data_IF_586384097575
#
_entry.id   IF_586384097575
#
_cell.length_a   1.000
_cell.length_b   1.000
_cell.length_c   1.000
_cell.angle_alpha   90.00
_cell.angle_beta   90.00
_cell.angle_gamma   90.00
#
_symmetry.space_group_name_H-M   'P 1'
#
loop_
_entity.id
_entity.type
_entity.pdbx_description
1 polymer ?
#
# COMPACT_ATOMS: atom_id res chain seq x y z
N UNK A 1 -0.54 14.02 10.46
CA UNK A 1 0.64 14.66 9.78
C UNK A 1 -0.67 15.74 8.80
N UNK A 2 -1.59 15.49 9.03
CA UNK A 2 -2.46 17.18 9.20
C UNK A 2 -2.75 17.15 10.61
N UNK A 3 -3.32 18.99 10.19
CA UNK A 3 -3.46 19.97 11.63
C UNK A 3 -4.61 19.03 11.89
N UNK A 4 -6.10 19.83 11.53
CA UNK A 4 -7.60 19.33 11.73
C UNK A 4 -8.20 19.00 10.52
N UNK A 5 -8.85 18.15 10.04
CA UNK A 5 -10.20 17.94 9.51
C UNK A 5 -10.78 16.77 9.15
N UNK A 6 -11.53 16.85 8.12
CA UNK A 6 -11.55 15.84 7.31
C UNK A 6 -10.94 14.35 6.71
N UNK A 7 -11.19 13.53 7.36
CA UNK A 7 -9.96 12.19 6.88
C UNK A 7 -10.91 10.91 5.97
N UNK A 8 -12.09 10.77 6.25
CA UNK A 8 -13.05 10.21 5.58
C UNK A 8 -14.45 10.31 5.26
N UNK A 9 -14.84 10.18 3.87
CA UNK A 9 -16.42 10.23 4.37
C UNK A 9 -17.08 8.67 4.50
N UNK A 10 -18.01 8.22 5.30
CA UNK A 10 -18.86 7.08 4.96
C UNK A 10 -20.54 7.18 4.32
N UNK A 11 -20.74 6.55 3.98
CA UNK A 11 -21.92 6.79 3.66
C UNK A 11 -23.04 5.12 4.06
N UNK A 12 -24.36 5.36 4.40
CA UNK A 12 -24.78 4.07 4.82
C UNK A 12 -25.87 3.79 4.06
N UNK A 13 -26.24 2.85 3.95
CA UNK A 13 -27.24 2.08 3.25
C UNK A 13 -28.64 3.17 3.07
N UNK A 14 -28.84 4.04 3.95
CA UNK A 14 -30.13 5.08 4.08
C UNK A 14 -29.54 6.32 3.01
N UNK A 15 -27.99 6.29 2.72
CA UNK A 15 -27.92 7.70 1.63
C UNK A 15 -27.15 8.78 2.51
N UNK A 16 -27.34 8.42 3.89
CA UNK A 16 -27.03 9.30 5.12
C UNK A 16 -25.33 9.44 5.10
N UNK A 17 -24.47 10.49 4.74
CA UNK A 17 -22.90 10.82 4.57
C UNK A 17 -22.67 11.23 6.05
N UNK A 18 -21.51 10.30 6.28
CA UNK A 18 -20.82 10.72 7.94
C UNK A 18 -19.45 11.19 7.44
N UNK A 19 -19.25 12.31 8.04
CA UNK A 19 -17.63 13.10 7.99
C UNK A 19 -16.73 12.26 9.06
N UNK A 20 -15.75 11.49 8.58
CA UNK A 20 -14.59 11.58 9.97
C UNK A 20 -13.32 12.57 9.88
N UNK A 21 -13.70 12.91 10.64
CA UNK A 21 -12.17 14.12 10.61
C UNK A 21 -11.64 13.79 11.93
N UNK A 22 -9.87 14.08 11.67
CA UNK A 22 -9.54 14.95 12.90
C UNK A 22 -9.31 15.67 13.69
N UNK A 23 -9.54 15.96 15.01
CA UNK A 23 -10.61 17.08 15.68
C UNK A 23 -8.87 18.06 16.66
N UNK A 24 -7.94 17.16 16.44
CA UNK A 24 -6.65 17.83 17.34
C UNK A 24 -6.14 18.49 16.48
N UNK A 25 -6.14 19.40 17.08
CA UNK A 25 -5.16 20.73 16.67
C UNK A 25 -3.84 20.25 16.74
N UNK A 26 -2.61 20.75 15.81
CA UNK A 26 -0.99 20.25 15.61
C UNK A 26 -1.19 18.72 14.67
N UNK A 27 -0.27 19.31 14.14
CA UNK A 27 0.68 17.64 13.48
C UNK A 27 1.83 17.01 13.76
N UNK A 28 1.81 15.80 14.34
CA UNK A 28 2.84 14.75 14.75
C UNK A 28 4.28 15.41 14.28
N UNK A 29 3.74 15.65 12.94
CA UNK A 29 5.13 15.92 11.60
C UNK A 29 4.74 16.21 10.57
N UNK A 30 5.24 17.47 10.70
CA UNK A 30 5.22 18.66 9.60
C UNK A 30 6.25 18.71 8.36
N UNK A 31 7.32 17.64 8.79
CA UNK A 31 8.54 17.60 7.29
C UNK A 31 8.01 16.64 6.40
N UNK A 32 8.97 16.85 5.32
CA UNK A 32 8.33 15.88 4.02
C UNK A 32 8.42 14.73 4.33
N UNK A 33 7.12 14.09 3.84
CA UNK A 33 6.27 12.66 3.88
C UNK A 33 6.79 11.87 2.59
N UNK A 34 6.49 10.64 2.62
CA UNK A 34 5.94 9.74 1.48
C UNK A 34 5.35 8.78 2.13
N UNK A 35 4.45 8.10 1.57
CA UNK A 35 4.10 7.08 2.15
C UNK A 35 3.86 5.56 0.87
N UNK A 36 5.08 4.52 1.28
CA UNK A 36 5.03 3.78 0.68
C UNK A 36 3.80 2.74 0.37
N UNK A 37 2.91 2.01 -0.68
CA UNK A 37 1.62 1.61 -1.11
C UNK A 37 2.10 0.10 -2.39
N UNK A 38 0.92 -0.90 -2.04
CA UNK A 38 1.42 -1.98 -3.12
C UNK A 38 -0.29 -2.31 -3.11
N UNK A 39 -0.45 -2.86 -4.29
CA UNK A 39 -1.48 -4.02 -4.46
C UNK A 39 -2.37 -4.38 -3.34
N UNK A 40 -1.56 -4.58 -1.81
CA UNK A 40 -2.15 -5.49 -0.32
C UNK A 40 -2.43 -4.05 0.40
N UNK A 41 -2.26 -3.03 -0.05
CA UNK A 41 -2.88 -2.04 0.63
C UNK A 41 -4.00 -1.47 0.67
N UNK A 42 -4.56 -2.00 1.56
CA UNK A 42 -6.19 -2.13 1.35
C UNK A 42 -7.48 -1.28 2.31
N UNK A 43 -8.12 -0.78 2.25
CA UNK A 43 -8.90 -0.29 3.06
C UNK A 43 -8.68 0.73 4.14
N UNK A 44 -8.83 0.59 5.55
CA UNK A 44 -8.09 2.11 6.51
C UNK A 44 -6.60 2.18 5.88
N UNK A 45 -6.00 1.47 4.74
CA UNK A 45 -4.22 1.70 4.53
C UNK A 45 -4.95 2.99 2.95
N UNK A 46 -6.06 2.19 2.25
CA UNK A 46 -6.41 3.24 1.12
C UNK A 46 -7.23 4.74 1.90
N UNK A 47 -7.68 4.35 2.88
CA UNK A 47 -8.32 5.98 3.59
C UNK A 47 -7.20 6.64 3.80
N UNK A 48 -5.93 6.32 4.77
CA UNK A 48 -4.66 7.22 5.14
C UNK A 48 -3.83 7.38 3.76
N UNK A 49 -3.80 6.76 2.84
CA UNK A 49 -2.79 7.61 1.67
C UNK A 49 -4.11 8.13 1.13
N UNK A 50 -5.15 7.91 1.13
CA UNK A 50 -6.04 8.63 0.24
C UNK A 50 -6.19 10.28 0.52
N UNK A 51 -6.34 10.43 2.01
CA UNK A 51 -6.27 11.48 2.98
C UNK A 51 -4.96 12.50 2.83
N UNK A 52 -3.55 11.70 2.73
CA UNK A 52 -2.22 12.00 2.54
C UNK A 52 -2.60 12.86 1.27
N UNK A 53 -2.68 12.04 0.26
CA UNK A 53 -3.22 12.45 -0.96
C UNK A 53 -3.85 14.33 -1.35
N UNK A 54 -5.18 13.67 -1.57
CA UNK A 54 -5.81 14.87 -1.53
C UNK A 54 -5.37 16.28 -0.40
N UNK A 55 -4.97 16.10 0.18
CA UNK A 55 -4.45 17.08 1.28
C UNK A 55 -3.03 17.44 1.11
N UNK A 56 -2.48 17.10 -0.26
CA UNK A 56 -1.30 17.48 -0.47
C UNK A 56 -0.10 17.41 0.37
N UNK A 57 -0.23 16.38 1.48
CA UNK A 57 0.15 16.39 2.69
C UNK A 57 1.59 15.66 2.45
N UNK A 58 1.47 14.75 1.54
CA UNK A 58 2.81 13.63 0.80
C UNK A 58 2.78 13.09 -0.25
N UNK A 59 4.22 12.07 -0.90
CA UNK A 59 4.33 12.09 -2.17
C UNK A 59 3.40 10.44 -1.98
N UNK A 60 2.60 9.93 -2.81
CA UNK A 60 2.25 8.58 -2.53
C UNK A 60 3.15 7.66 -3.81
N UNK A 61 4.08 6.55 -3.23
CA UNK A 61 4.77 5.68 -3.99
C UNK A 61 4.76 4.32 -4.07
N UNK A 62 4.80 3.61 -5.25
CA UNK A 62 4.74 2.21 -5.14
C UNK A 62 3.52 2.16 -6.16
N UNK A 63 2.77 0.74 -6.05
CA UNK A 63 1.95 0.13 -7.42
C UNK A 63 0.28 0.55 -6.53
N UNK A 64 -0.75 1.02 -7.34
CA UNK A 64 -2.00 0.73 -7.06
C UNK A 64 -2.39 0.24 -6.24
N UNK A 65 -3.49 0.93 -5.29
CA UNK A 65 -3.71 -0.14 -4.00
C UNK A 65 -5.04 -1.07 -4.44
N UNK A 66 -5.22 -1.48 -3.34
CA UNK A 66 -6.43 -3.04 -3.62
C UNK A 66 -7.43 -2.44 -4.08
N UNK A 67 -8.22 -1.37 -3.66
CA UNK A 67 -9.69 -0.56 -4.03
C UNK A 67 -10.64 -0.95 -3.46
N UNK A 68 -10.15 -1.59 -2.10
CA UNK A 68 -12.01 -1.98 -1.35
C UNK A 68 -12.38 -0.66 -0.52
N UNK A 69 -13.22 0.34 -1.00
CA UNK A 69 -13.91 1.09 -0.53
C UNK A 69 -15.29 0.98 0.13
N UNK A 70 -15.41 -0.25 1.15
CA UNK A 70 -16.72 -0.61 1.74
C UNK A 70 -16.31 -1.00 3.41
N UNK A 71 -17.03 -0.96 4.00
CA UNK A 71 -17.13 -1.77 5.40
C UNK A 71 -18.02 -2.57 5.42
N UNK A 72 -17.51 -3.67 6.42
CA UNK A 72 -18.03 -4.79 6.42
C UNK A 72 -18.02 -5.04 7.47
N UNK A 73 -19.49 -5.84 8.50
CA UNK A 73 -19.48 -6.26 9.64
C UNK A 73 -19.57 -7.70 9.27
N UNK A 74 -18.56 -8.14 10.65
CA UNK A 74 -19.06 -9.78 11.02
C UNK A 74 -20.08 -9.92 11.91
N UNK A 75 -21.25 -10.41 11.74
CA UNK A 75 -22.09 -10.53 12.26
C UNK A 75 -22.34 -12.34 12.27
N UNK A 76 -22.32 -12.75 13.84
CA UNK A 76 -22.59 -14.03 14.60
C UNK A 76 -24.20 -14.56 14.31
N UNK A 77 -23.90 -15.37 13.86
CA UNK A 77 -25.62 -15.39 13.00
C UNK A 77 -26.33 -16.83 14.57
N UNK A 78 -25.42 -17.45 15.38
CA UNK A 78 -25.63 -18.11 16.59
C UNK A 78 -26.41 -16.80 17.25
N UNK A 79 -25.01 -16.04 17.62
CA UNK A 79 -25.84 -14.83 18.68
C UNK A 79 -27.20 -14.21 18.19
N UNK A 80 -26.97 -14.01 16.74
CA UNK A 80 -28.78 -13.53 16.63
C UNK A 80 -29.75 -14.16 16.78
N UNK A 81 -29.66 -16.08 16.48
CA UNK A 81 -30.95 -16.94 16.41
C UNK A 81 -30.34 -17.41 17.96
N UNK A 82 -29.62 -16.91 19.16
CA UNK A 82 -29.89 -17.02 20.28
C UNK A 82 -29.67 -18.37 20.73
N UNK A 83 -28.71 -19.12 19.71
CA UNK A 83 -28.12 -20.57 20.26
C UNK A 83 -27.04 -20.87 21.12
N UNK A 84 -27.08 -21.69 22.02
CA UNK A 84 -26.32 -22.01 23.10
C UNK A 84 -25.07 -22.67 22.93
N UNK A 85 -25.02 -23.52 21.40
CA UNK A 85 -23.97 -24.04 20.55
C UNK A 85 -23.55 -23.59 19.29
N UNK A 86 -22.38 -23.58 18.90
CA UNK A 86 -22.31 -22.43 17.64
C UNK A 86 -23.26 -23.78 16.36
N UNK A 87 -23.89 -23.01 15.75
CA UNK A 87 -24.72 -23.96 14.21
C UNK A 87 -24.36 -23.54 12.96
N UNK A 88 -24.43 -22.43 12.73
CA UNK A 88 -24.14 -21.14 11.79
C UNK A 88 -23.29 -20.97 11.48
N UNK A 89 -22.44 -20.46 12.40
CA UNK A 89 -20.83 -19.31 12.21
C UNK A 89 -21.07 -17.93 11.77
N UNK A 90 -20.58 -16.88 11.26
CA UNK A 90 -20.83 -15.94 10.96
C UNK A 90 -21.16 -15.56 9.40
N UNK A 91 -21.67 -14.50 9.17
CA UNK A 91 -21.92 -13.80 7.84
C UNK A 91 -21.03 -12.50 7.76
N UNK A 92 -20.43 -12.68 6.74
CA UNK A 92 -19.63 -11.12 6.36
C UNK A 92 -20.60 -10.29 5.64
N UNK A 93 -20.73 -9.05 6.50
CA UNK A 93 -21.89 -8.28 5.24
C UNK A 93 -21.10 -6.53 5.13
N UNK A 94 -21.63 -6.30 3.78
CA UNK A 94 -21.21 -4.94 3.55
C UNK A 94 -22.22 -4.12 3.94
N UNK A 95 -21.59 -3.18 4.86
CA UNK A 95 -23.03 -2.48 5.85
C UNK A 95 -23.05 -0.77 5.09
N UNK A 96 -22.03 -0.31 4.83
CA UNK A 96 -21.52 1.53 4.52
C UNK A 96 -20.57 0.93 3.55
N UNK A 97 -20.36 1.96 2.67
CA UNK A 97 -19.39 2.51 1.64
C UNK A 97 -18.08 4.12 2.24
N UNK A 98 -17.20 3.49 2.09
CA UNK A 98 -16.35 5.02 2.58
C UNK A 98 -16.14 5.52 1.31
N UNK A 99 -15.44 7.44 1.11
CA UNK A 99 -15.24 7.81 0.23
C UNK A 99 -14.13 8.58 0.84
N UNK A 100 -13.02 9.18 -0.52
CA UNK A 100 -12.32 10.17 -0.11
C UNK A 100 -12.68 11.87 0.17
N UNK A 101 -12.02 12.44 1.05
CA UNK A 101 -12.61 14.01 1.08
C UNK A 101 -12.44 14.31 -0.13
N UNK A 102 -12.00 14.40 -1.14
CA UNK A 102 -12.34 14.72 -2.65
C UNK A 102 -13.92 14.55 -2.95
N UNK A 103 -14.42 13.68 -2.60
CA UNK A 103 -15.56 13.00 -2.97
C UNK A 103 -15.78 11.74 -3.56
N UNK A 104 -14.08 11.21 -4.77
CA UNK A 104 -14.06 9.91 -5.20
C UNK A 104 -14.22 8.75 -4.01
N UNK A 105 -14.12 7.64 -4.84
CA UNK A 105 -14.43 6.19 -4.24
C UNK A 105 -12.74 5.76 -4.50
N UNK A 106 -12.31 4.59 -3.36
CA UNK A 106 -10.78 3.95 -3.65
C UNK A 106 -11.62 2.27 -4.24
N UNK A 107 -12.81 2.18 -4.11
CA UNK A 107 -13.67 1.16 -4.89
C UNK A 107 -13.11 0.78 -6.30
N UNK A 108 -12.83 -0.54 -6.55
CA UNK A 108 -11.84 -1.16 -7.54
C UNK A 108 -11.16 -0.17 -8.19
N UNK A 109 -10.41 1.30 -7.66
CA UNK A 109 -9.56 1.46 -8.21
C UNK A 109 -8.42 1.76 -7.45
N UNK A 110 -8.31 1.65 -6.38
CA UNK A 110 -7.70 2.39 -5.00
C UNK A 110 -7.02 3.98 -5.37
N UNK A 111 -6.08 3.67 -4.78
CA UNK A 111 -5.55 5.28 -4.84
C UNK A 111 -3.95 5.10 -5.71
N UNK A 112 -4.26 5.78 -6.90
CA UNK A 112 -2.94 5.69 -7.14
C UNK A 112 -1.71 7.00 -7.04
N UNK A 113 -0.37 6.01 -6.70
CA UNK A 113 0.54 6.66 -6.52
C UNK A 113 0.99 7.50 -7.66
N UNK A 114 1.55 8.91 -7.07
CA UNK A 114 2.52 10.09 -7.98
C UNK A 114 3.45 8.90 -8.50
N UNK A 115 4.31 8.45 -7.97
CA UNK A 115 5.44 7.91 -8.34
C UNK A 115 4.94 6.32 -8.36
N UNK A 116 4.77 5.95 -9.85
CA UNK A 116 4.87 4.14 -9.66
C UNK A 116 5.80 3.44 -10.22
N UNK A 117 5.56 2.45 -9.35
CA UNK A 117 5.94 1.07 -9.70
C UNK A 117 6.04 0.39 -10.77
N UNK A 118 6.74 -0.75 -11.02
CA UNK A 118 6.27 -1.93 -11.94
C UNK A 118 4.99 -2.79 -11.18
N UNK A 119 3.79 -2.95 -12.32
CA UNK A 119 2.77 -3.82 -11.70
C UNK A 119 3.66 -5.40 -11.15
N UNK A 120 3.41 -5.46 -10.26
CA UNK A 120 3.66 -7.07 -9.49
C UNK A 120 2.48 -8.19 -9.92
N UNK A 121 1.32 -7.69 -9.96
CA UNK A 121 0.09 -8.42 -10.48
C UNK A 121 -1.17 -6.87 -11.03
N UNK A 122 -1.50 -7.65 -12.31
CA UNK A 122 -3.05 -7.05 -12.68
C UNK A 122 -4.02 -6.81 -12.10
N UNK A 123 -4.78 -5.63 -12.16
CA UNK A 123 -5.85 -5.28 -10.96
C UNK A 123 -6.81 -6.57 -11.54
N UNK A 124 -7.06 -7.04 -12.44
CA UNK A 124 -7.91 -8.38 -13.00
C UNK A 124 -7.28 -9.84 -12.00
N UNK A 125 -6.38 -9.58 -11.73
CA UNK A 125 -5.45 -11.32 -10.67
C UNK A 125 -5.67 -10.97 -9.37
N UNK A 126 -5.81 -9.25 -9.06
CA UNK A 126 -5.67 -9.06 -7.22
C UNK A 126 -5.76 -7.68 -7.36
N UNK A 127 -7.12 -7.64 -6.02
CA UNK A 127 -7.76 -6.10 -6.02
C UNK A 127 -9.08 -6.55 -5.78
N UNK A 128 -10.06 -5.32 -5.43
CA UNK A 128 -11.14 -5.22 -5.53
C UNK A 128 -11.86 -5.36 -7.11
N UNK A 129 -11.23 -5.53 -7.84
CA UNK A 129 -11.60 -5.60 -9.05
C UNK A 129 -11.12 -7.02 -9.87
N UNK A 130 -11.13 -7.91 -9.04
CA UNK A 130 -10.99 -9.53 -9.57
C UNK A 130 -12.40 -9.81 -8.96
N UNK A 131 -12.75 -9.57 -8.56
CA UNK A 131 -14.09 -10.43 -7.87
C UNK A 131 -15.60 -9.64 -8.78
N UNK A 132 -16.22 -10.56 -9.09
CA UNK A 132 -17.18 -10.65 -10.41
C UNK A 132 -18.41 -9.40 -9.42
N UNK A 133 -18.97 -10.03 -8.28
CA UNK A 133 -19.42 -9.56 -7.58
C UNK A 133 -19.36 -7.97 -7.01
N UNK A 134 -18.46 -6.96 -6.88
CA UNK A 134 -17.42 -6.10 -6.44
C UNK A 134 -18.41 -5.03 -6.63
N UNK A 135 -18.64 -3.74 -5.14
CA UNK A 135 -19.62 -3.28 -5.56
C UNK A 135 -19.40 -2.13 -7.05
N UNK A 136 -20.20 -1.03 -7.78
CA UNK A 136 -19.15 -0.07 -8.92
C UNK A 136 -18.56 0.64 -7.90
N UNK A 137 -17.94 1.99 -8.58
CA UNK A 137 -17.08 3.04 -8.47
C UNK A 137 -18.47 3.50 -8.30
N UNK A 138 -18.38 4.86 -7.14
CA UNK A 138 -19.34 5.84 -7.19
C UNK A 138 -18.33 6.97 -6.33
N UNK A 139 -19.40 8.24 -6.16
CA UNK A 139 -18.27 9.49 -5.76
C UNK A 139 -19.68 10.41 -5.12
N UNK A 140 -19.69 10.94 -4.30
CA UNK A 140 -20.37 12.04 -3.39
C UNK A 140 -19.82 13.44 -3.78
N UNK A 141 -20.58 14.34 -2.79
CA UNK A 141 -20.09 15.69 -2.71
C UNK A 141 -18.24 15.37 -1.62
N UNK A 142 -17.64 16.21 -2.45
CA UNK A 142 -16.71 16.50 -1.48
C UNK A 142 -16.96 17.61 -0.01
N UNK A 143 -15.84 17.05 0.70
CA UNK A 143 -15.85 17.72 1.98
C UNK A 143 -14.96 18.81 1.91
N UNK A 144 -15.45 19.94 2.83
CA UNK A 144 -14.97 21.07 3.06
C UNK A 144 -13.54 20.71 3.82
N UNK A 145 -12.51 20.97 2.64
CA UNK A 145 -11.27 20.58 3.43
C UNK A 145 -9.91 21.44 2.65
N UNK A 146 -9.05 22.21 3.10
CA UNK A 146 -7.64 22.81 2.62
C UNK A 146 -6.58 21.98 2.36
N UNK A 147 -5.96 22.16 1.29
CA UNK A 147 -4.62 21.49 0.83
C UNK A 147 -4.05 22.15 1.67
N UNK A 148 -3.09 21.19 2.28
CA UNK A 148 -1.90 21.78 2.84
C UNK A 148 -0.66 22.33 1.75
N UNK A 149 -0.19 21.39 0.98
CA UNK A 149 0.27 22.33 -0.32
C UNK A 149 0.32 21.73 -1.57
N UNK A 150 -0.06 22.27 -2.79
CA UNK A 150 0.06 22.09 -4.20
C UNK A 150 1.50 21.09 -4.76
N UNK A 151 1.92 19.94 -4.60
CA UNK A 151 2.93 19.00 -5.30
C UNK A 151 2.76 18.65 -6.55
N UNK A 152 1.78 19.18 -7.58
CA UNK A 152 1.94 19.25 -9.14
C UNK A 152 3.12 19.75 -9.38
N UNK A 153 3.52 20.88 -8.86
CA UNK A 153 4.67 21.44 -9.73
C UNK A 153 5.83 20.55 -9.59
N UNK A 154 6.19 20.07 -8.57
CA UNK A 154 7.24 19.44 -8.27
C UNK A 154 7.67 18.08 -8.55
N UNK A 155 6.20 17.10 -9.08
CA UNK A 155 6.27 15.97 -8.96
C UNK A 155 6.84 15.86 -10.56
N UNK A 156 7.34 16.51 -11.72
CA UNK A 156 8.26 16.09 -12.86
C UNK A 156 10.12 15.96 -12.67
N UNK A 157 9.97 16.57 -11.71
CA UNK A 157 11.22 16.61 -10.72
C UNK A 157 11.53 15.39 -10.10
N UNK A 158 10.90 15.20 -9.03
CA UNK A 158 10.88 13.86 -8.60
C UNK A 158 10.93 12.33 -9.43
N UNK A 159 10.04 12.74 -10.37
CA UNK A 159 9.79 11.44 -11.47
C UNK A 159 11.20 11.70 -12.09
N UNK A 160 11.46 12.76 -12.68
CA UNK A 160 12.84 12.81 -13.69
C UNK A 160 13.94 11.93 -12.66
N UNK A 161 13.72 12.44 -11.60
CA UNK A 161 15.12 11.83 -10.33
C UNK A 161 14.78 10.39 -10.29
N UNK A 162 13.97 10.18 -9.73
CA UNK A 162 13.49 8.85 -9.51
C UNK A 162 13.91 7.97 -10.84
N UNK A 163 13.78 7.90 -12.22
CA UNK A 163 13.71 7.47 -13.45
C UNK A 163 15.72 7.89 -13.73
N UNK A 164 16.68 8.55 -13.35
CA UNK A 164 17.26 8.76 -13.18
C UNK A 164 18.10 7.96 -12.45
N UNK A 165 17.89 7.68 -11.01
CA UNK A 165 18.44 6.99 -10.12
C UNK A 165 18.02 5.20 -10.35
N UNK A 166 16.72 5.19 -10.58
CA UNK A 166 16.38 3.18 -10.92
C UNK A 166 17.15 2.74 -12.34
N UNK A 167 17.55 3.57 -13.29
CA UNK A 167 17.93 3.39 -14.51
C UNK A 167 19.38 2.68 -14.11
N UNK A 168 20.30 3.36 -13.82
CA UNK A 168 20.95 2.52 -13.13
C UNK A 168 21.02 1.42 -11.64
N UNK A 169 19.90 1.49 -10.83
CA UNK A 169 20.47 0.73 -9.94
C UNK A 169 20.51 -0.65 -10.30
N UNK A 170 20.93 -1.40 -9.96
CA UNK A 170 20.83 -3.33 -10.25
C UNK A 170 19.72 -3.47 -9.64
N UNK A 171 19.79 -3.56 -8.60
CA UNK A 171 18.46 -4.46 -7.51
C UNK A 171 16.80 -3.42 -8.23
N UNK A 172 16.89 -2.45 -8.51
CA UNK A 172 15.72 -2.23 -9.79
C UNK A 172 15.73 -2.83 -10.67
N UNK A 173 16.73 -2.96 -11.58
CA UNK A 173 16.37 -3.63 -12.89
C UNK A 173 16.39 -5.40 -12.27
N UNK A 174 16.47 -5.71 -11.32
CA UNK A 174 16.65 -7.07 -11.02
C UNK A 174 14.97 -7.66 -10.64
N UNK A 175 14.37 -6.32 -9.83
CA UNK A 175 13.17 -6.59 -9.41
C UNK A 175 12.26 -6.05 -10.76
N UNK A 176 12.35 -5.53 -11.75
CA UNK A 176 11.73 -5.24 -12.92
C UNK A 176 11.93 -6.63 -13.54
N UNK A 177 12.99 -7.65 -13.53
CA UNK A 177 13.48 -8.83 -14.68
C UNK A 177 12.42 -9.73 -13.59
N UNK A 178 12.05 -10.00 -11.98
CA UNK A 178 11.29 -10.66 -11.49
C UNK A 178 10.08 -10.23 -12.24
N UNK A 179 9.87 -9.39 -11.88
CA UNK A 179 8.13 -8.95 -12.38
C UNK A 179 7.69 -9.44 -13.77
N UNK A 180 9.03 -9.03 -14.75
CA UNK A 180 8.65 -9.74 -16.03
C UNK A 180 8.56 -11.48 -15.79
N UNK A 181 9.35 -11.82 -15.68
CA UNK A 181 9.40 -13.47 -14.86
C UNK A 181 8.35 -14.38 -14.66
N UNK A 182 7.98 -13.11 -13.40
CA UNK A 182 6.38 -13.78 -12.72
C UNK A 182 5.54 -13.81 -13.85
N UNK A 183 5.04 -12.73 -14.63
CA UNK A 183 4.60 -12.34 -15.43
C UNK A 183 4.44 -13.75 -16.80
N UNK A 184 5.73 -13.87 -17.34
CA UNK A 184 5.87 -14.68 -18.05
C UNK A 184 5.40 -16.16 -17.53
N UNK A 185 5.52 -16.71 -16.58
CA UNK A 185 5.30 -17.98 -16.11
C UNK A 185 3.77 -18.03 -15.75
N UNK A 186 2.67 -16.76 -15.05
CA UNK A 186 1.75 -16.76 -15.08
C UNK A 186 0.67 -16.44 -16.42
N UNK A 187 1.46 -16.43 -17.25
CA UNK A 187 0.69 -16.23 -18.77
C UNK A 187 0.89 -17.86 -19.16
N UNK A 188 1.64 -18.82 -18.49
CA UNK A 188 1.85 -19.90 -19.06
C UNK A 188 0.30 -20.86 -18.89
N UNK A 189 -0.24 -21.31 -20.00
CA UNK A 189 -1.41 -22.07 -19.95
C UNK A 189 -1.42 -23.32 -19.58
N UNK A 190 0.07 -24.19 -20.26
CA UNK A 190 0.18 -25.24 -19.78
C UNK A 190 1.60 -25.85 -19.15
N UNK A 191 1.81 -26.81 -18.50
CA UNK A 191 2.75 -27.19 -18.14
C UNK A 191 3.27 -28.68 -18.84
N UNK A 192 4.72 -28.52 -18.81
CA UNK A 192 4.73 -30.21 -20.01
C UNK A 192 4.92 -31.08 -18.30
N UNK A 193 4.51 -32.09 -18.77
CA UNK A 193 4.28 -33.55 -18.05
C UNK A 193 5.89 -34.57 -18.11
N UNK A 194 7.14 -33.83 -19.06
CA UNK A 194 8.02 -34.63 -19.04
C UNK A 194 8.45 -34.49 -18.21
N UNK A 195 9.44 -35.33 -17.61
CA UNK A 195 10.19 -34.81 -16.31
C UNK A 195 11.73 -34.24 -16.78
N UNK A 196 12.47 -34.49 -17.93
CA UNK A 196 13.64 -34.12 -18.42
C UNK A 196 13.11 -32.53 -18.74
N UNK A 197 12.10 -32.33 -18.72
CA UNK A 197 12.14 -30.71 -19.30
C UNK A 197 11.30 -30.21 -18.09
N UNK A 198 10.79 -30.65 -16.82
CA UNK A 198 10.87 -30.51 -16.12
C UNK A 198 11.56 -29.44 -15.04
N UNK A 199 12.56 -30.66 -15.28
CA UNK A 199 14.15 -30.65 -14.68
C UNK A 199 14.53 -29.31 -14.89
N UNK A 200 15.01 -29.61 -16.33
CA UNK A 200 15.60 -28.27 -16.89
C UNK A 200 15.33 -27.20 -16.99
N UNK A 201 13.47 -27.13 -16.82
CA UNK A 201 12.96 -25.72 -16.36
C UNK A 201 13.50 -25.73 -15.10
N UNK A 202 13.35 -26.12 -14.12
CA UNK A 202 13.63 -26.01 -12.29
C UNK A 202 14.90 -25.47 -12.59
N UNK A 203 16.30 -25.85 -12.75
CA UNK A 203 16.79 -25.53 -13.21
C UNK A 203 17.71 -24.34 -13.69
N UNK A 204 17.22 -24.32 -14.97
CA UNK A 204 16.88 -22.71 -15.42
C UNK A 204 16.72 -21.40 -14.59
N UNK A 205 15.36 -21.54 -13.56
CA UNK A 205 14.65 -20.58 -12.90
C UNK A 205 15.65 -20.61 -11.41
N UNK A 206 16.49 -21.81 -11.06
CA UNK A 206 17.25 -21.96 -9.75
C UNK A 206 18.22 -21.09 -10.42
N UNK A 207 19.27 -21.17 -11.34
CA UNK A 207 20.58 -20.09 -12.23
C UNK A 207 19.83 -19.18 -11.84
N UNK A 208 18.65 -18.73 -12.47
CA UNK A 208 18.28 -16.79 -12.69
C UNK A 208 18.21 -16.29 -11.49
N UNK A 209 17.74 -17.08 -10.16
CA UNK A 209 17.54 -16.70 -9.07
C UNK A 209 18.72 -16.49 -8.02
N UNK A 210 19.53 -17.88 -8.41
CA UNK A 210 21.25 -17.50 -7.95
C UNK A 210 21.86 -16.39 -8.36
N UNK A 211 21.61 -16.12 -9.42
CA UNK A 211 22.82 -14.78 -10.17
C UNK A 211 21.92 -13.25 -9.59
N UNK A 212 20.98 -13.58 -9.58
CA UNK A 212 19.98 -12.17 -8.65
C UNK A 212 20.14 -12.07 -7.25
N UNK A 213 20.10 -13.18 -6.32
CA UNK A 213 21.09 -13.09 -5.21
C UNK A 213 22.30 -12.79 -4.99
N UNK A 214 23.19 -13.23 -6.19
CA UNK A 214 24.67 -12.87 -6.10
C UNK A 214 24.56 -11.08 -6.23
N UNK A 215 24.33 -10.43 -7.11
CA UNK A 215 23.77 -9.12 -7.67
C UNK A 215 23.25 -8.21 -6.12
N UNK A 216 22.58 -8.92 -5.80
CA UNK A 216 22.08 -8.06 -4.09
C UNK A 216 23.09 -8.38 -3.29
N UNK A 217 24.08 -9.37 -3.30
CA UNK A 217 24.78 -9.67 -1.74
C UNK A 217 26.45 -8.86 -2.42
N UNK A 218 26.38 -8.56 -3.86
CA UNK A 218 27.54 -7.88 -4.46
C UNK A 218 26.95 -5.82 -4.01
N UNK A 219 25.62 -5.70 -4.02
CA UNK A 219 24.85 -4.60 -3.90
C UNK A 219 24.96 -3.90 -2.16
N UNK A 220 25.08 -4.83 -1.17
CA UNK A 220 24.80 -4.89 0.35
C UNK A 220 26.21 -4.72 0.55
N UNK A 221 27.35 -5.63 -0.37
CA UNK A 221 28.69 -5.27 0.28
C UNK A 221 29.17 -4.34 0.25
N UNK A 222 28.49 -3.28 -1.39
CA UNK A 222 29.10 -2.19 -1.58
C UNK A 222 28.30 -1.23 -0.98
N UNK A 223 27.53 -1.46 -0.35
CA UNK A 223 26.82 -0.25 0.83
C UNK A 223 26.88 -0.26 1.85
N UNK A 224 27.33 -1.76 2.64
CA UNK A 224 28.07 -1.71 4.06
C UNK A 224 29.86 -1.18 3.81
N UNK A 225 30.40 -1.55 2.71
CA UNK A 225 32.07 -0.75 2.58
C UNK A 225 31.81 0.90 2.34
N UNK A 226 30.76 1.37 1.74
CA UNK A 226 30.92 2.50 1.89
C UNK A 226 30.73 2.98 3.42
N UNK A 227 29.04 2.59 4.07
CA UNK A 227 28.97 2.85 4.85
C UNK A 227 30.33 3.07 6.25
N UNK A 228 30.98 1.85 5.95
CA UNK A 228 32.21 1.83 7.47
C UNK A 228 32.94 2.82 6.64
N UNK A 229 33.22 3.40 5.12
CA UNK A 229 34.13 4.65 5.09
C UNK A 229 33.53 5.77 5.68
N UNK A 230 32.19 5.94 5.49
CA UNK A 230 31.55 7.51 6.09
C UNK A 230 32.12 7.33 7.20
N UNK A 231 31.54 6.12 8.06
CA UNK A 231 31.89 6.00 9.77
C UNK A 231 33.45 6.62 10.33
N UNK A 232 34.63 6.25 9.70
CA UNK A 232 35.86 6.39 9.76
C UNK A 232 35.91 7.85 9.40
N UNK A 233 35.06 8.70 8.58
CA UNK A 233 35.54 9.64 7.96
C UNK A 233 34.80 10.97 8.97
N UNK A 234 34.16 10.50 10.20
CA UNK A 234 33.42 11.47 11.17
C UNK A 234 32.24 12.07 10.12
N UNK A 235 31.83 11.85 9.14
CA UNK A 235 30.51 12.32 8.21
C UNK A 235 29.59 11.49 8.99
N UNK A 236 28.61 11.60 9.72
CA UNK A 236 27.76 11.36 10.40
C UNK A 236 26.68 11.19 9.11
N UNK A 237 26.76 9.64 9.00
CA UNK A 237 25.19 9.66 8.35
C UNK A 237 24.18 10.20 8.49
N UNK A 238 23.58 11.29 7.44
CA UNK A 238 21.96 11.92 7.54
C UNK A 238 21.30 11.06 6.74
N UNK A 239 20.56 9.57 7.25
CA UNK A 239 19.62 8.70 7.19
C UNK A 239 19.06 8.15 7.98
N UNK A 240 20.06 7.05 8.39
CA UNK A 240 19.26 6.01 9.92
C UNK A 240 18.18 6.82 10.31
N UNK A 241 16.71 6.10 10.32
CA UNK A 241 15.26 6.56 11.22
C UNK A 241 16.35 5.75 12.45
N UNK A 242 16.46 7.23 13.96
CA UNK A 242 16.48 7.06 15.10
C UNK A 242 14.74 5.66 15.16
N UNK A 243 14.32 4.40 14.99
CA UNK A 243 13.68 3.97 16.06
C UNK A 243 14.63 2.71 16.67
N UNK A 244 14.22 3.36 18.03
CA UNK A 244 14.70 2.89 18.87
C UNK A 244 14.15 1.45 19.07
N UNK A 245 15.04 0.13 18.93
CA UNK A 245 13.96 -1.00 18.63
C UNK A 245 13.58 -1.54 20.17
N UNK A 246 13.99 -0.47 21.49
CA UNK A 246 13.53 -1.09 22.55
C UNK A 246 11.85 0.07 23.63
N UNK A 247 11.86 0.87 22.72
CA UNK A 247 10.10 1.39 23.18
C UNK A 247 9.02 0.71 22.80
N UNK A 248 9.02 -0.13 24.17
CA UNK A 248 7.64 -0.71 24.36
C UNK A 248 6.75 0.42 24.43
N UNK A 249 5.82 -0.09 23.38
CA UNK A 249 4.60 1.28 23.31
C UNK A 249 3.78 1.12 24.95
N UNK A 250 3.59 2.00 25.68
CA UNK A 250 3.25 2.45 26.58
C UNK A 250 1.47 2.10 26.00
N UNK A 251 0.72 1.04 26.56
CA UNK A 251 -0.68 1.04 26.79
C UNK A 251 -1.29 1.43 27.44
N UNK A 252 -2.38 3.12 26.88
CA UNK A 252 -2.74 3.37 28.31
C UNK A 252 -4.28 3.00 28.60
N UNK A 253 -3.72 2.46 30.01
CA UNK A 253 -4.80 1.62 30.79
C UNK A 253 -6.65 2.46 30.46
N UNK A 254 -7.17 1.57 30.22
CA UNK A 254 -8.63 1.98 29.87
C UNK A 254 -9.70 1.94 31.45
N UNK A 255 -9.82 2.51 31.67
CA UNK A 255 -10.62 2.83 32.89
C UNK A 255 -12.08 2.35 32.49
N UNK A 256 -11.81 0.96 33.17
CA UNK A 256 -13.58 0.62 33.18
C UNK A 256 -14.63 1.69 33.90
N UNK A 257 -15.65 2.26 32.99
CA UNK A 257 -16.80 2.99 33.98
C UNK A 257 -17.72 2.62 32.85
#
# INVERSE_FOLDING_TARGET
FIDQGPVVQIRDASGRVEEKADLRAGAAWTGPLAVLVNRASASASEIFAAAIQDYGRGVIIGEPTFGKGTVQNLLNMDNMARNETPVYGDLKMTVQQFFRINGGSTQLRGVTPELSFPLTVASDEFGESSYENALPWTAIAKADYRQVADLKPILPMLLARHEARTSKNLEWKNFEAEITDAKTLRAQKSISLNEATRASERDAEEAKRKQREAVIAEVEAREDAAAAVADKSGRAASGKPLLDADAKPAVPAVDDA
#
